data_IF_380397499301
#
_entry.id   IF_380397499301
#
_cell.length_a   1.000
_cell.length_b   1.000
_cell.length_c   1.000
_cell.angle_alpha   90.00
_cell.angle_beta   90.00
_cell.angle_gamma   90.00
#
_symmetry.space_group_name_H-M   'P 1'
#
loop_
_entity.id
_entity.type
_entity.pdbx_description
1 polymer ?
#
# COMPACT_ATOMS: atom_id res chain seq x y z
N UNK A 1 36.37 13.64 -18.91
CA UNK A 1 34.83 13.49 -18.81
C UNK A 1 34.56 14.01 -17.66
N UNK A 2 34.01 14.80 -17.23
CA UNK A 2 32.79 15.23 -15.83
C UNK A 2 31.83 13.74 -15.66
N UNK A 3 31.99 13.96 -14.39
CA UNK A 3 30.60 12.82 -14.21
C UNK A 3 29.77 12.95 -15.06
N UNK A 4 29.44 12.08 -15.63
CA UNK A 4 27.43 12.11 -16.30
C UNK A 4 26.60 12.09 -14.75
N UNK A 5 26.17 13.18 -14.93
CA UNK A 5 25.27 13.19 -13.18
C UNK A 5 23.62 12.14 -14.52
N UNK A 6 23.10 11.17 -13.40
CA UNK A 6 22.25 10.36 -13.98
C UNK A 6 20.76 11.17 -13.35
N UNK A 7 20.16 11.30 -14.91
CA UNK A 7 18.63 11.59 -14.68
C UNK A 7 17.70 10.91 -14.59
N UNK A 8 16.75 10.82 -14.03
CA UNK A 8 15.66 9.63 -13.80
C UNK A 8 14.37 11.33 -13.84
N UNK A 9 13.66 10.45 -15.22
CA UNK A 9 12.37 11.38 -15.06
C UNK A 9 11.01 10.36 -14.75
N UNK A 10 10.10 11.26 -13.93
CA UNK A 10 8.89 9.96 -13.36
C UNK A 10 7.77 10.62 -14.03
N UNK A 11 7.11 10.17 -14.94
CA UNK A 11 6.18 11.00 -15.69
C UNK A 11 4.48 10.13 -14.81
N UNK A 12 4.09 11.30 -14.30
CA UNK A 12 2.65 11.24 -13.30
C UNK A 12 3.15 11.22 -11.87
N UNK A 13 2.16 12.22 -11.60
CA UNK A 13 2.41 12.70 -10.10
C UNK A 13 1.29 11.36 -8.98
N UNK A 14 0.68 11.97 -8.54
CA UNK A 14 -0.22 11.68 -7.22
C UNK A 14 0.39 10.10 -6.76
N UNK A 15 -0.25 9.05 -6.03
CA UNK A 15 0.85 8.65 -5.03
C UNK A 15 1.40 7.75 -5.37
N UNK A 16 1.48 7.12 -6.63
CA UNK A 16 2.22 6.43 -7.30
C UNK A 16 3.71 7.01 -7.77
N UNK A 17 3.69 8.15 -8.67
CA UNK A 17 4.80 9.06 -8.90
C UNK A 17 5.71 9.44 -7.76
N UNK A 18 4.91 9.92 -6.47
CA UNK A 18 5.02 10.36 -5.27
C UNK A 18 6.09 9.73 -4.49
N UNK A 19 5.36 8.34 -4.68
CA UNK A 19 6.50 7.49 -3.81
C UNK A 19 7.40 6.81 -4.35
N UNK A 20 7.35 6.55 -5.70
CA UNK A 20 8.41 6.21 -6.58
C UNK A 20 9.46 7.56 -6.25
N UNK A 21 9.62 9.02 -6.66
CA UNK A 21 10.41 9.35 -6.04
C UNK A 21 11.29 9.41 -4.78
N UNK A 22 10.21 9.64 -3.81
CA UNK A 22 10.89 9.63 -2.56
C UNK A 22 11.53 8.07 -2.04
N UNK A 23 11.07 7.06 -2.78
CA UNK A 23 11.90 5.73 -2.72
C UNK A 23 12.92 5.24 -3.64
N UNK A 24 13.02 6.11 -4.75
CA UNK A 24 14.35 6.19 -5.25
C UNK A 24 15.40 7.20 -5.19
N UNK A 25 14.97 8.28 -4.12
CA UNK A 25 15.60 9.48 -3.46
C UNK A 25 16.61 8.57 -2.38
N UNK A 26 15.60 8.07 -1.40
CA UNK A 26 15.97 7.44 -0.44
C UNK A 26 17.25 6.15 -0.76
N UNK A 27 16.90 5.16 -1.90
CA UNK A 27 17.72 4.42 -2.44
C UNK A 27 19.24 5.02 -3.18
N UNK A 28 19.12 6.37 -3.08
CA UNK A 28 20.26 6.66 -4.19
C UNK A 28 20.78 7.43 -3.38
N UNK A 29 20.72 7.84 -2.04
CA UNK A 29 21.88 8.37 -1.21
C UNK A 29 22.48 7.79 -0.75
N UNK A 30 23.14 6.24 -1.32
CA UNK A 30 24.65 6.19 -1.55
C UNK A 30 25.47 6.00 -2.69
N UNK A 31 24.46 6.72 -3.53
CA UNK A 31 25.74 7.18 -4.99
C UNK A 31 25.31 9.09 -5.26
N UNK A 32 26.37 9.55 -5.02
CA UNK A 32 26.27 10.93 -5.61
C UNK A 32 25.84 11.31 -6.86
N UNK A 33 25.06 12.26 -7.41
CA UNK A 33 25.19 13.12 -8.78
C UNK A 33 23.43 12.10 -9.21
N UNK A 34 22.78 11.49 -8.56
CA UNK A 34 21.08 11.23 -9.30
C UNK A 34 20.70 11.99 -9.30
N UNK A 35 19.82 13.19 -10.22
CA UNK A 35 18.51 13.71 -10.03
C UNK A 35 17.60 13.18 -10.56
N UNK A 36 15.89 13.19 -9.70
CA UNK A 36 14.86 12.98 -10.08
C UNK A 36 13.84 14.27 -10.31
N UNK A 37 12.99 13.89 -11.04
CA UNK A 37 12.13 15.18 -11.82
C UNK A 37 11.06 13.87 -11.99
N UNK A 38 10.18 14.85 -11.18
CA UNK A 38 8.27 14.06 -11.44
C UNK A 38 7.33 15.40 -12.02
N UNK A 39 6.60 14.54 -13.25
CA UNK A 39 6.24 15.30 -14.11
C UNK A 39 4.93 15.29 -14.05
N UNK A 40 3.90 15.84 -13.47
CA UNK A 40 2.72 15.83 -13.21
C UNK A 40 1.52 16.90 -13.86
N UNK A 41 0.49 16.49 -14.50
CA UNK A 41 -0.02 17.14 -15.40
C UNK A 41 -0.90 17.88 -14.47
N UNK A 42 -1.55 19.58 -14.40
CA UNK A 42 -1.97 20.46 -13.98
C UNK A 42 -3.75 20.17 -14.15
N UNK A 43 -4.12 19.40 -15.14
CA UNK A 43 -5.30 19.30 -15.49
C UNK A 43 -5.63 17.56 -14.99
N UNK A 44 -5.13 17.36 -14.69
CA UNK A 44 -5.57 15.53 -13.96
C UNK A 44 -5.36 15.87 -12.46
N UNK A 45 -6.53 15.97 -12.00
CA UNK A 45 -6.74 15.74 -10.67
C UNK A 45 -6.95 14.81 -9.66
N UNK A 46 -5.92 14.23 -8.49
CA UNK A 46 -6.48 12.96 -7.95
C UNK A 46 -8.06 12.62 -7.65
N UNK A 47 -8.54 11.91 -7.57
CA UNK A 47 -9.42 11.72 -7.40
C UNK A 47 -9.98 10.93 -5.87
N UNK A 48 -10.48 12.07 -5.29
CA UNK A 48 -10.88 12.53 -3.56
C UNK A 48 -11.39 10.73 -2.94
N UNK A 49 -11.32 9.37 -3.63
CA UNK A 49 -11.46 8.10 -2.78
C UNK A 49 -11.08 7.93 -1.90
N UNK A 50 -11.37 7.64 -0.68
CA UNK A 50 -10.46 7.38 0.29
C UNK A 50 -10.02 5.64 -0.09
N UNK A 51 -8.52 6.02 -0.26
CA UNK A 51 -8.04 4.32 -0.24
C UNK A 51 -7.55 3.67 1.12
N UNK A 52 -7.69 2.63 1.13
CA UNK A 52 -6.70 2.13 2.01
C UNK A 52 -5.61 1.18 1.93
N UNK A 53 -4.04 1.28 2.94
CA UNK A 53 -3.20 0.16 3.03
C UNK A 53 -3.04 -0.74 3.65
N UNK A 54 -2.20 -1.61 3.44
CA UNK A 54 -1.85 -2.69 4.43
C UNK A 54 -0.84 -2.36 5.45
N UNK A 55 -0.35 -3.57 6.39
CA UNK A 55 0.69 -2.88 7.61
C UNK A 55 2.28 -2.50 6.79
N UNK A 56 2.25 -3.24 5.90
CA UNK A 56 3.59 -2.97 5.10
C UNK A 56 3.70 -1.16 5.30
N UNK A 57 2.90 -0.62 4.55
CA UNK A 57 2.96 0.33 4.44
C UNK A 57 3.54 1.76 5.69
N UNK A 58 2.87 1.50 7.12
CA UNK A 58 3.90 1.81 7.95
C UNK A 58 5.16 1.36 7.78
N UNK A 59 5.61 0.94 7.05
CA UNK A 59 7.54 0.56 6.99
C UNK A 59 7.71 1.39 6.15
N UNK A 60 7.34 1.66 4.64
CA UNK A 60 7.45 2.42 4.12
C UNK A 60 7.56 4.13 4.73
N UNK A 61 6.80 4.61 5.39
CA UNK A 61 6.95 5.40 6.48
C UNK A 61 7.62 6.00 7.10
N UNK A 62 8.46 4.73 7.50
CA UNK A 62 9.59 4.54 8.52
C UNK A 62 10.89 4.62 7.65
N UNK A 63 10.79 4.39 6.34
CA UNK A 63 12.16 3.69 5.76
C UNK A 63 12.23 5.25 5.40
N UNK A 64 11.13 5.84 5.06
CA UNK A 64 11.35 7.32 4.20
C UNK A 64 11.45 8.32 5.43
N UNK A 65 11.65 7.99 6.33
CA UNK A 65 11.45 8.77 7.87
C UNK A 65 10.53 9.93 8.23
N UNK A 66 9.34 9.38 7.46
CA UNK A 66 7.89 10.36 7.67
C UNK A 66 7.67 9.79 9.25
N UNK A 67 7.07 10.76 10.11
CA UNK A 67 6.34 10.51 11.08
C UNK A 67 4.95 10.36 10.99
N UNK A 68 4.86 8.96 11.45
CA UNK A 68 3.43 8.03 11.21
C UNK A 68 2.48 8.95 11.69
N UNK A 69 2.71 9.69 12.88
CA UNK A 69 1.22 10.80 13.29
C UNK A 69 1.41 11.99 12.39
N UNK A 70 2.27 12.64 11.82
CA UNK A 70 2.14 13.79 11.10
C UNK A 70 1.29 13.23 9.95
N UNK A 71 1.99 12.28 9.37
CA UNK A 71 1.24 11.97 8.08
C UNK A 71 -0.03 11.60 8.44
N UNK A 72 -0.33 10.75 9.50
CA UNK A 72 -1.89 10.84 9.45
C UNK A 72 -2.90 12.06 10.05
N UNK A 73 -2.66 13.02 10.50
CA UNK A 73 -2.96 14.41 10.59
C UNK A 73 -3.21 14.96 9.39
N UNK A 74 -2.08 15.12 8.14
CA UNK A 74 -1.84 15.79 6.97
C UNK A 74 -3.13 15.18 5.92
N UNK A 75 -3.05 13.98 6.07
CA UNK A 75 -3.48 12.92 4.81
C UNK A 75 -5.63 12.81 5.78
N UNK A 76 -6.24 13.30 6.50
CA UNK A 76 -6.81 12.93 7.36
C UNK A 76 -7.35 11.26 7.61
N UNK A 77 -6.12 10.49 7.71
CA UNK A 77 -6.21 9.27 7.64
C UNK A 77 -6.74 8.89 8.37
N UNK A 78 -6.86 7.17 9.01
CA UNK A 78 -7.69 6.68 9.95
C UNK A 78 -7.08 4.99 10.21
N UNK A 79 -6.89 4.36 11.32
CA UNK A 79 -6.32 3.31 11.60
C UNK A 79 -7.48 2.49 11.14
N UNK A 80 -6.88 1.42 10.17
CA UNK A 80 -8.27 0.49 9.29
C UNK A 80 -7.12 -0.73 10.38
N UNK A 81 -8.51 -1.94 10.98
CA UNK A 81 -7.83 -2.92 11.93
C UNK A 81 -8.08 -4.20 11.13
N UNK A 82 -8.81 -4.22 10.43
CA UNK A 82 -9.07 -5.38 9.46
C UNK A 82 -9.88 -4.99 7.87
N UNK A 83 -10.40 -6.08 7.52
CA UNK A 83 -11.77 -6.21 6.44
C UNK A 83 -12.72 -7.26 6.86
N UNK A 84 -13.83 -6.28 6.59
CA UNK A 84 -15.51 -6.69 6.60
C UNK A 84 -15.92 -7.58 5.42
N UNK A 85 -15.85 -8.38 5.58
CA UNK A 85 -16.15 -9.42 4.01
C UNK A 85 -17.74 -9.58 4.09
N UNK A 86 -18.71 -8.42 3.72
CA UNK A 86 -19.94 -8.87 3.80
C UNK A 86 -20.83 -9.69 2.76
N UNK A 87 -21.35 -10.59 3.34
CA UNK A 87 -22.24 -11.85 2.04
C UNK A 87 -21.51 -12.65 1.69
N UNK A 88 -19.35 -12.70 1.67
CA UNK A 88 -19.35 -13.18 1.01
C UNK A 88 -18.95 -14.81 1.03
N UNK A 89 -19.70 -15.34 2.44
CA UNK A 89 -19.59 -16.72 2.35
C UNK A 89 -20.71 -17.55 1.73
N UNK A 90 -20.63 -18.69 1.73
CA UNK A 90 -21.90 -19.91 0.98
C UNK A 90 -22.92 -19.52 1.88
N UNK A 91 -22.75 -19.57 2.32
CA UNK A 91 -23.79 -19.38 3.71
C UNK A 91 -24.77 -17.39 4.13
N UNK A 92 -23.81 -17.20 3.31
CA UNK A 92 -24.59 -15.58 3.64
C UNK A 92 -23.74 -14.46 4.35
N UNK A 93 -23.25 -15.29 5.08
CA UNK A 93 -22.95 -14.82 6.16
C UNK A 93 -21.82 -13.97 6.43
N UNK A 94 -21.64 -12.84 7.24
CA UNK A 94 -20.23 -11.68 7.29
C UNK A 94 -19.09 -12.66 7.89
N UNK A 95 -18.28 -12.41 7.83
CA UNK A 95 -16.93 -12.32 8.38
C UNK A 95 -15.73 -11.58 8.44
N UNK A 96 -15.00 -11.31 9.54
CA UNK A 96 -13.70 -10.33 9.56
C UNK A 96 -12.13 -11.25 8.94
N UNK A 97 -12.16 -10.67 7.97
CA UNK A 97 -10.59 -11.18 7.68
C UNK A 97 -9.13 -10.02 8.25
N UNK A 98 -8.13 -10.67 8.28
CA UNK A 98 -6.74 -9.70 9.20
C UNK A 98 -6.44 -9.08 7.96
N UNK A 99 -5.83 -8.17 8.60
CA UNK A 99 -5.19 -7.41 6.83
C UNK A 99 -4.13 -7.41 6.58
N UNK A 100 -3.49 -8.66 7.38
CA UNK A 100 -2.04 -8.98 6.58
C UNK A 100 -2.24 -10.70 7.34
N UNK A 101 -1.08 -11.47 6.63
CA UNK A 101 -0.93 -13.17 7.18
C UNK A 101 -0.43 -13.19 8.44
N UNK A 102 -1.59 -13.79 9.16
CA UNK A 102 -1.38 -13.86 10.80
C UNK A 102 -0.39 -14.25 11.53
N UNK A 103 0.50 -15.08 10.16
CA UNK A 103 1.22 -16.42 10.28
C UNK A 103 2.68 -15.35 10.34
N UNK A 104 2.64 -13.92 9.69
CA UNK A 104 3.74 -13.26 9.71
C UNK A 104 3.81 -12.39 10.61
N UNK A 105 3.04 -12.21 11.81
CA UNK A 105 2.50 -11.23 13.15
C UNK A 105 2.66 -12.27 14.33
N UNK A 106 2.45 -13.40 14.51
CA UNK A 106 2.36 -14.55 15.46
C UNK A 106 3.11 -15.82 14.63
N UNK A 107 4.12 -16.40 15.87
CA UNK A 107 4.96 -17.58 15.64
C UNK A 107 3.66 -18.56 15.46
N UNK A 108 4.29 -19.60 14.38
CA UNK A 108 2.77 -20.77 14.40
C UNK A 108 2.59 -21.61 15.43
N UNK A 109 1.25 -21.56 15.96
CA UNK A 109 1.04 -22.21 17.17
C UNK A 109 1.77 -23.64 17.23
N UNK A 110 2.49 -24.08 18.47
CA UNK A 110 3.27 -24.98 18.71
C UNK A 110 2.48 -26.56 18.24
N UNK A 111 2.81 -27.06 17.69
CA UNK A 111 2.23 -28.64 16.95
C UNK A 111 0.99 -28.63 15.49
N UNK A 112 0.85 -27.58 15.50
CA UNK A 112 0.40 -27.50 13.91
C UNK A 112 0.91 -27.39 12.85
N UNK A 113 0.71 -27.98 11.58
CA UNK A 113 1.36 -28.10 10.77
C UNK A 113 0.98 -26.40 9.72
N UNK A 114 2.14 -25.85 9.33
CA UNK A 114 1.40 -24.71 8.14
C UNK A 114 0.53 -25.14 7.56
N UNK A 115 -0.65 -24.76 7.80
CA UNK A 115 -1.59 -25.15 6.64
C UNK A 115 -1.25 -24.20 5.88
N UNK A 116 -0.48 -23.90 4.65
CA UNK A 116 -0.42 -23.02 3.20
C UNK A 116 -2.20 -22.10 3.12
N UNK A 117 -1.86 -21.02 2.95
CA UNK A 117 -2.51 -19.91 3.14
C UNK A 117 -3.51 -20.62 2.14
N UNK A 118 -4.99 -21.01 2.29
CA UNK A 118 -5.63 -21.84 1.25
C UNK A 118 -5.78 -20.72 -0.72
N UNK A 119 -4.28 -21.61 -1.08
CA UNK A 119 -4.20 -21.20 -2.82
C UNK A 119 -5.56 -21.39 -3.56
N UNK A 120 -6.03 -19.89 -3.85
CA UNK A 120 -7.66 -20.27 -4.70
C UNK A 120 -7.19 -21.34 -5.18
N UNK A 121 -8.82 -22.01 -5.16
CA UNK A 121 -9.08 -23.04 -5.82
C UNK A 121 -10.23 -22.18 -6.56
N UNK A 122 -9.92 -22.38 -7.67
CA UNK A 122 -10.75 -21.43 -9.20
C UNK A 122 -11.92 -21.24 -8.67
N UNK A 123 -12.80 -20.22 -8.77
CA UNK A 123 -14.08 -20.16 -8.63
C UNK A 123 -14.18 -18.94 -9.89
N UNK A 124 -15.51 -19.90 -10.59
CA UNK A 124 -15.74 -19.13 -12.41
C UNK A 124 -16.47 -17.73 -11.97
N UNK A 125 -15.91 -16.79 -12.78
CA UNK A 125 -16.11 -14.91 -12.70
C UNK A 125 -17.69 -14.55 -12.65
N UNK A 126 -17.75 -13.89 -11.50
CA UNK A 126 -19.24 -12.92 -11.74
C UNK A 126 -19.08 -11.88 -11.08
N UNK A 127 -18.97 -10.63 -11.78
CA UNK A 127 -19.58 -9.54 -11.93
C UNK A 127 -19.12 -8.87 -10.24
N UNK A 128 -17.57 -8.31 -10.03
CA UNK A 128 -16.93 -8.01 -8.54
C UNK A 128 -17.48 -6.23 -8.80
N UNK A 129 -18.12 -5.88 -7.78
CA UNK A 129 -18.20 -4.21 -7.37
C UNK A 129 -17.80 -4.18 -5.75
N UNK A 130 -16.54 -3.75 -5.68
CA UNK A 130 -15.77 -3.57 -4.70
C UNK A 130 -15.98 -2.27 -3.62
N UNK A 131 -16.43 -2.14 -2.80
CA UNK A 131 -16.99 -0.91 -2.13
C UNK A 131 -15.84 -1.02 -0.91
N UNK A 132 -14.93 -0.34 -0.62
CA UNK A 132 -13.89 0.15 0.19
C UNK A 132 -14.57 1.42 0.59
N UNK A 133 -15.33 1.20 1.62
CA UNK A 133 -15.69 2.57 2.77
C UNK A 133 -14.60 3.11 3.29
N UNK A 134 -14.13 4.46 3.23
CA UNK A 134 -13.71 5.34 4.34
C UNK A 134 -14.68 6.14 4.23
N UNK A 135 -15.19 6.68 5.58
CA UNK A 135 -16.13 7.63 6.03
C UNK A 135 -15.28 8.37 6.14
N UNK A 136 -16.26 9.46 5.90
CA UNK A 136 -16.03 11.00 6.27
C UNK A 136 -16.36 11.78 7.95
#
# INVERSE_FOLDING_TARGET
>A
MAPTQKHIAIVGGGTAGWLAALMLQKAAQASDGLRISVIESPDIPTVGVGEGSTSVFRQVLLDLGIDEVEFLRATGATLKFGIKHAGWRKDGKDYFGPIDDPNALAPPPVGRRPTGCITHRSLPEKGLRTHIFLRR
#
